data_IF_655262927825
#
_entry.id   IF_655262927825
#
_cell.length_a   1.000
_cell.length_b   1.000
_cell.length_c   1.000
_cell.angle_alpha   90.00
_cell.angle_beta   90.00
_cell.angle_gamma   90.00
#
_symmetry.space_group_name_H-M   'P 1'
#
loop_
_entity.id
_entity.type
_entity.pdbx_description
1 polymer ?
#
# COMPACT_ATOMS: atom_id res chain seq x y z
N UNK A 1 15.73 13.79 -1.11
CA UNK A 1 15.83 12.46 -0.95
C UNK A 1 14.19 12.00 -0.60
N UNK A 2 14.24 10.37 -1.08
CA UNK A 2 12.53 10.30 -0.84
C UNK A 2 13.01 8.98 0.53
N UNK A 3 12.41 9.36 1.17
CA UNK A 3 12.22 8.54 2.39
C UNK A 3 10.68 6.90 2.16
N UNK A 4 11.54 6.03 2.44
CA UNK A 4 10.75 4.72 2.10
C UNK A 4 10.71 4.24 3.60
N UNK A 5 9.41 3.88 4.15
CA UNK A 5 9.47 3.07 5.49
C UNK A 5 8.08 2.20 5.61
N UNK A 6 8.72 1.20 6.41
CA UNK A 6 7.54 0.13 6.07
C UNK A 6 6.97 0.33 7.66
N UNK A 7 5.46 0.34 7.73
CA UNK A 7 4.64 0.40 8.64
C UNK A 7 3.71 -0.45 8.98
N UNK A 8 2.75 -0.53 9.80
CA UNK A 8 1.70 -1.28 10.04
C UNK A 8 0.56 -0.46 10.79
N UNK A 9 -0.69 -0.07 10.07
CA UNK A 9 -1.29 1.14 10.12
C UNK A 9 -2.80 -0.22 10.09
N UNK A 10 -3.90 0.32 11.43
CA UNK A 10 -4.65 -0.63 11.67
C UNK A 10 -4.43 -2.20 11.03
N UNK A 11 -3.66 -2.64 11.48
CA UNK A 11 -3.14 -4.39 11.15
C UNK A 11 -2.87 -4.72 9.47
N UNK A 12 -2.60 -3.01 8.47
CA UNK A 12 -2.51 -3.08 7.42
C UNK A 12 -1.21 -2.99 7.33
N UNK A 13 -0.03 -3.66 6.63
CA UNK A 13 1.23 -4.03 6.44
C UNK A 13 1.33 -2.43 4.97
N UNK A 14 2.36 -1.57 5.20
CA UNK A 14 1.92 -0.49 3.87
C UNK A 14 3.16 -0.13 4.02
N UNK A 15 3.89 0.21 2.85
CA UNK A 15 4.98 1.14 2.82
C UNK A 15 5.16 2.79 2.28
N UNK A 16 4.92 3.55 3.27
CA UNK A 16 5.02 5.19 3.54
C UNK A 16 5.90 5.68 2.33
N UNK A 17 5.94 6.73 1.84
CA UNK A 17 6.80 7.24 1.13
C UNK A 17 6.44 8.90 1.40
N UNK A 18 7.61 9.63 1.51
CA UNK A 18 7.78 11.07 1.53
C UNK A 18 8.77 11.66 1.32
N UNK A 19 9.17 12.76 1.17
CA UNK A 19 10.10 13.44 0.84
C UNK A 19 11.06 13.94 2.33
N UNK A 20 12.07 13.72 2.42
CA UNK A 20 12.98 13.08 4.00
C UNK A 20 12.94 15.02 4.24
N UNK A 21 12.78 14.51 5.48
CA UNK A 21 12.73 15.58 6.55
C UNK A 21 10.95 16.16 7.14
N UNK A 22 10.25 15.46 5.90
CA UNK A 22 8.88 16.07 6.35
C UNK A 22 7.84 15.31 6.80
N UNK A 23 8.54 13.92 7.71
CA UNK A 23 7.50 13.10 8.46
C UNK A 23 6.18 13.52 9.42
N UNK A 24 6.75 14.58 9.81
CA UNK A 24 5.92 15.09 11.17
C UNK A 24 4.98 16.27 10.27
N UNK A 25 4.82 16.69 8.82
CA UNK A 25 4.20 17.76 8.25
C UNK A 25 3.28 16.76 7.62
N UNK A 26 2.03 17.79 7.43
CA UNK A 26 0.98 17.76 6.91
C UNK A 26 0.98 17.74 5.64
N UNK A 27 1.34 16.82 4.31
CA UNK A 27 0.95 16.42 3.26
C UNK A 27 -0.28 15.88 2.76
N UNK A 28 -0.69 16.46 1.17
CA UNK A 28 -1.39 15.79 0.38
C UNK A 28 -1.25 14.64 0.26
N UNK A 29 -2.40 13.55 0.91
CA UNK A 29 -2.06 11.65 1.13
C UNK A 29 -2.86 11.27 -0.44
N UNK A 30 -1.75 10.29 -0.92
CA UNK A 30 -2.36 9.39 -1.69
C UNK A 30 -2.03 7.91 -1.48
N UNK A 31 -3.22 7.07 -1.55
CA UNK A 31 -3.50 5.70 -0.62
C UNK A 31 -3.18 4.73 -2.53
N UNK A 32 -2.32 3.88 -2.78
CA UNK A 32 -1.97 3.63 -3.86
C UNK A 32 -1.91 2.01 -3.66
N UNK A 33 -3.52 1.27 -3.78
CA UNK A 33 -3.21 0.19 -3.93
C UNK A 33 -2.28 -0.48 -5.48
N UNK A 34 -1.85 -1.92 -5.32
CA UNK A 34 -1.55 -2.72 -6.33
C UNK A 34 -2.44 -3.54 -7.22
N UNK A 35 -2.34 -3.94 -8.02
CA UNK A 35 -2.81 -4.87 -8.79
C UNK A 35 -3.10 -5.96 -8.63
N UNK A 36 -4.19 -6.49 -8.95
CA UNK A 36 -4.48 -8.36 -8.76
C UNK A 36 -3.12 -9.24 -8.81
N UNK A 37 -2.69 -10.05 -7.60
CA UNK A 37 -1.80 -10.71 -7.65
C UNK A 37 -0.19 -10.19 -7.89
N UNK A 38 -0.68 -9.07 -7.84
CA UNK A 38 0.91 -8.06 -6.81
C UNK A 38 1.12 -7.96 -5.56
N UNK A 39 2.23 -7.23 -5.30
CA UNK A 39 2.34 -6.57 -4.07
C UNK A 39 3.00 -5.31 -4.14
N UNK A 40 2.40 -4.94 -2.83
CA UNK A 40 3.18 -3.19 -2.86
C UNK A 40 4.20 -2.83 -3.00
N UNK A 41 5.21 -3.81 -3.01
CA UNK A 41 6.85 -3.73 -3.26
C UNK A 41 6.60 -3.08 -5.07
N UNK A 42 5.84 -3.95 -6.03
CA UNK A 42 5.60 -3.81 -7.31
C UNK A 42 5.23 -2.28 -7.76
N UNK A 43 4.83 -1.60 -7.03
CA UNK A 43 4.11 -0.22 -7.20
C UNK A 43 5.07 0.90 -6.56
N UNK A 44 6.48 0.68 -5.98
CA UNK A 44 7.33 1.60 -5.86
C UNK A 44 7.60 2.59 -6.62
N UNK A 45 7.87 2.47 -7.74
CA UNK A 45 7.72 3.71 -8.86
C UNK A 45 6.80 4.69 -8.81
N UNK A 46 5.53 4.39 -9.06
CA UNK A 46 4.45 5.36 -8.26
C UNK A 46 4.58 5.93 -7.24
N UNK A 47 4.52 5.07 -5.92
CA UNK A 47 5.04 6.13 -5.17
C UNK A 47 6.19 7.27 -4.60
N UNK A 48 7.17 6.74 -5.16
CA UNK A 48 8.60 7.71 -5.49
C UNK A 48 8.34 8.54 -6.30
N UNK A 49 7.56 8.84 -7.96
CA UNK A 49 6.93 9.71 -8.17
C UNK A 49 6.09 10.53 -7.34
N UNK A 50 4.83 10.19 -7.04
CA UNK A 50 4.27 10.73 -6.03
C UNK A 50 5.06 11.77 -4.78
N UNK A 51 5.75 11.20 -3.92
CA UNK A 51 6.67 11.64 -3.05
C UNK A 51 7.90 12.92 -3.84
N UNK A 52 8.37 12.57 -4.98
CA UNK A 52 8.74 13.93 -5.17
C UNK A 52 8.35 14.88 -5.83
N UNK A 53 7.06 14.61 -5.91
CA UNK A 53 5.55 15.71 -6.12
C UNK A 53 5.40 15.97 -5.07
N UNK A 54 5.61 15.92 -3.28
CA UNK A 54 5.40 16.28 -2.62
C UNK A 54 4.13 15.86 -2.06
N UNK A 55 3.36 14.71 -2.22
CA UNK A 55 2.81 13.50 -1.51
C UNK A 55 3.23 13.22 -0.16
N UNK A 56 2.44 12.62 0.35
CA UNK A 56 2.94 11.56 1.10
C UNK A 56 2.26 10.35 0.47
N UNK A 57 2.74 9.12 0.09
CA UNK A 57 1.96 8.39 -0.82
C UNK A 57 2.32 7.11 0.26
N UNK A 58 1.20 6.44 0.51
CA UNK A 58 0.74 5.29 1.15
C UNK A 58 0.35 4.16 -0.13
N UNK A 59 1.63 2.95 0.10
CA UNK A 59 1.26 1.92 -0.48
C UNK A 59 0.79 0.46 0.21
N UNK A 60 -0.39 -0.18 0.71
CA UNK A 60 -1.29 -0.67 1.56
C UNK A 60 -1.07 -2.24 0.86
N UNK A 61 -0.58 -3.45 1.21
CA UNK A 61 -1.14 -4.76 1.17
C UNK A 61 -2.06 -5.22 1.12
N UNK A 62 -2.81 -5.43 -0.12
CA UNK A 62 -3.95 -5.77 -0.18
C UNK A 62 -4.34 -7.34 0.67
N UNK A 63 -5.08 -7.73 0.72
CA UNK A 63 -6.02 -8.84 1.23
C UNK A 63 -5.10 -10.29 1.05
N UNK A 64 -4.75 -11.18 1.79
CA UNK A 64 -4.83 -12.80 0.90
C UNK A 64 -2.95 -12.17 -0.58
N UNK A 65 -2.36 -10.84 -0.26
CA UNK A 65 -1.41 -10.93 -1.05
C UNK A 65 -0.38 -10.46 -0.45
N UNK A 66 0.73 -10.66 -0.97
CA UNK A 66 2.33 -10.31 -0.07
C UNK A 66 2.70 -10.89 1.28
N UNK A 67 2.99 -9.53 2.03
CA UNK A 67 3.13 -10.36 3.50
C UNK A 67 1.83 -10.40 4.46
N UNK A 68 0.34 -10.60 3.48
CA UNK A 68 -0.88 -10.94 4.29
C UNK A 68 -1.25 -12.33 3.46
N UNK A 69 -0.11 -12.62 2.60
CA UNK A 69 -0.78 -14.19 2.08
C UNK A 69 -0.42 -15.69 2.79
N UNK A 70 -1.74 -16.03 2.93
CA UNK A 70 -1.46 -17.43 3.84
C UNK A 70 -1.94 -18.95 2.92
N UNK A 71 -1.62 -20.05 3.62
CA UNK A 71 -1.79 -21.16 2.40
C UNK A 71 -3.01 -21.58 2.53
N UNK A 72 -3.92 -20.96 3.22
CA UNK A 72 -5.53 -21.33 3.11
C UNK A 72 -6.19 -20.27 2.26
N UNK A 73 -5.40 -18.84 1.98
CA UNK A 73 -6.15 -18.00 1.42
C UNK A 73 -5.45 -17.78 0.39
N UNK A 74 -5.73 -18.11 -1.37
CA UNK A 74 -4.78 -17.25 -2.35
C UNK A 74 -5.41 -16.42 -2.51
N UNK A 75 -4.62 -15.30 -3.76
CA UNK A 75 -5.21 -14.49 -3.93
C UNK A 75 -5.12 -15.14 -5.43
N UNK A 76 -4.89 -16.05 -5.93
CA UNK A 76 -4.76 -17.05 -7.17
C UNK A 76 -6.28 -17.73 -7.09
N UNK A 77 -7.63 -17.29 -6.31
CA UNK A 77 -8.65 -17.92 -6.17
C UNK A 77 -9.44 -16.37 -6.77
N UNK A 78 -10.15 -16.44 -7.99
CA UNK A 78 -10.98 -15.25 -8.65
C UNK A 78 -12.05 -14.96 -7.62
N UNK A 79 -12.50 -16.32 -6.67
CA UNK A 79 -13.62 -16.00 -6.06
C UNK A 79 -13.78 -14.78 -4.32
N UNK A 80 -12.60 -14.88 -4.48
CA UNK A 80 -11.98 -13.79 -3.42
C UNK A 80 -11.53 -12.57 -3.96
N UNK A 81 -11.98 -12.04 -5.20
CA UNK A 81 -11.47 -10.66 -5.67
C UNK A 81 -12.32 -9.76 -5.35
N UNK A 82 -14.04 -10.10 -5.13
CA UNK A 82 -14.59 -8.50 -4.94
C UNK A 82 -14.49 -8.60 -3.25
N UNK A 83 -13.90 -9.34 -2.74
CA UNK A 83 -13.84 -9.57 -1.23
C UNK A 83 -12.32 -8.52 -0.80
N UNK A 84 -11.89 -8.62 -1.70
CA UNK A 84 -10.12 -8.22 -1.67
C UNK A 84 -10.55 -7.01 -1.95
N UNK A 85 -11.21 -6.71 -2.81
CA UNK A 85 -11.40 -5.06 -3.75
C UNK A 85 -12.15 -4.17 -2.73
N UNK A 86 -13.21 -4.85 -1.58
CA UNK A 86 -14.80 -4.64 -0.91
C UNK A 86 -13.29 -4.40 0.66
N UNK A 87 -12.36 -5.02 1.14
CA UNK A 87 -11.50 -4.96 2.07
C UNK A 87 -10.21 -3.98 2.08
N UNK A 88 -10.02 -3.68 0.68
CA UNK A 88 -9.17 -2.61 0.42
C UNK A 88 -9.83 -0.94 0.45
N UNK A 89 -11.02 -1.23 0.57
CA UNK A 89 -12.13 0.01 0.90
C UNK A 89 -12.21 0.07 1.92
N UNK A 90 -12.55 -0.52 2.72
CA UNK A 90 -12.81 -0.63 4.52
C UNK A 90 -11.59 -0.14 5.08
N UNK A 91 -10.33 -0.76 4.71
CA UNK A 91 -9.04 -0.51 5.51
C UNK A 91 -8.96 0.44 5.03
N UNK A 92 -9.56 1.70 4.23
CA UNK A 92 -8.65 2.63 4.06
C UNK A 92 -8.39 3.89 5.50
N UNK A 93 -7.23 4.07 5.26
CA UNK A 93 -6.89 4.43 6.59
C UNK A 93 -7.26 6.07 6.46
#
# INVERSE_FOLDING_TARGET
MITLKHDIVSEVPLIELFEEGKENEQLPVVVFYHGWESRKERVLEYGYYLAENGFRALLPEALNHGERQTEENSSQNPMNFWEIVSKNVQELP
#
